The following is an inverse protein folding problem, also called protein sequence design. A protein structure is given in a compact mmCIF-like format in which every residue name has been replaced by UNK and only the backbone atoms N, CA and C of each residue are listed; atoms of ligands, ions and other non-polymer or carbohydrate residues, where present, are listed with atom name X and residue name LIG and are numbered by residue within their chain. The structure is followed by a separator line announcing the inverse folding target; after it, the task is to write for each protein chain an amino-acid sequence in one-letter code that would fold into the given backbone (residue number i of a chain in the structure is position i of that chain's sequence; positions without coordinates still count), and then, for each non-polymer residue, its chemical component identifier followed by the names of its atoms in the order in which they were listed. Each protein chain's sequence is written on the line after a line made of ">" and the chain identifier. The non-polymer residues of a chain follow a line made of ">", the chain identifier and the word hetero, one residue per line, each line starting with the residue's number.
data_IF_852398356128
#
_entry.id   IF_852398356128
#
_cell.length_a   1.000
_cell.length_b   1.000
_cell.length_c   1.000
_cell.angle_alpha   90.00
_cell.angle_beta   90.00
_cell.angle_gamma   90.00
#
_symmetry.space_group_name_H-M   'P 1'
#
loop_
_entity.id
_entity.type
_entity.pdbx_description
1 polymer ?
#
# COMPACT_ATOMS: atom_id res chain seq x y z
N UNK A 1 10.51 16.64 6.45
CA UNK A 1 10.51 15.43 6.23
C UNK A 1 9.68 14.80 6.66
N UNK A 2 9.48 13.54 6.25
CA UNK A 2 8.46 12.50 7.32
C UNK A 2 9.19 11.67 7.96
N UNK A 3 8.99 11.30 9.06
CA UNK A 3 9.96 10.54 10.07
C UNK A 3 10.06 8.77 9.29
N UNK A 4 10.76 8.25 9.83
CA UNK A 4 11.05 6.47 9.13
C UNK A 4 10.11 5.96 9.39
N UNK A 5 9.90 6.18 10.87
CA UNK A 5 8.46 5.35 11.72
C UNK A 5 7.02 6.04 10.47
N UNK A 6 6.77 6.86 10.53
CA UNK A 6 5.87 6.95 9.79
C UNK A 6 5.65 6.48 8.66
N UNK A 7 6.97 7.01 7.45
CA UNK A 7 7.04 5.93 6.37
C UNK A 7 6.72 4.39 6.41
N UNK A 8 7.59 3.93 7.45
CA UNK A 8 7.26 2.35 7.62
C UNK A 8 5.99 2.09 8.24
N UNK A 9 5.40 2.65 8.59
CA UNK A 9 3.74 2.47 9.29
C UNK A 9 3.05 2.80 7.99
N UNK A 10 3.16 4.11 7.28
CA UNK A 10 2.30 3.58 6.11
C UNK A 10 2.64 2.56 4.99
N UNK A 11 3.49 2.28 4.92
CA UNK A 11 4.03 1.44 3.88
C UNK A 11 3.31 0.07 4.36
N UNK A 12 3.02 -0.11 5.78
CA UNK A 12 2.30 -1.71 6.60
C UNK A 12 1.12 -1.61 6.20
N UNK A 13 0.42 -0.42 6.16
CA UNK A 13 -1.06 -0.16 6.44
C UNK A 13 -1.48 0.02 5.06
N UNK A 14 -0.59 -0.17 3.51
CA UNK A 14 -1.56 -0.90 2.72
C UNK A 14 -0.86 -1.89 2.09
N UNK A 15 -0.36 -3.05 2.78
CA UNK A 15 0.02 -4.47 2.78
C UNK A 15 -0.38 -5.65 3.64
N UNK A 16 -0.53 -4.93 4.99
CA UNK A 16 -0.75 -5.92 6.18
C UNK A 16 -2.43 -5.28 6.36
N UNK A 17 -3.52 -6.77 6.17
CA UNK A 17 -4.70 -6.55 6.14
C UNK A 17 -4.86 -6.69 7.88
N UNK A 18 -4.33 -6.77 8.85
CA UNK A 18 -4.64 -7.42 10.16
C UNK A 18 -4.22 -6.40 10.76
N UNK A 19 -3.19 -5.14 10.54
CA UNK A 19 -2.64 -3.78 10.90
C UNK A 19 -3.70 -2.51 10.60
N UNK A 20 -3.91 -2.81 9.13
CA UNK A 20 -4.71 -1.74 8.76
C UNK A 20 -6.12 -1.92 9.60
N UNK A 21 -6.94 -3.33 9.45
CA UNK A 21 -8.33 -3.25 10.43
C UNK A 21 -7.90 -2.78 11.34
N UNK A 22 -6.82 -3.10 12.42
CA UNK A 22 -6.58 -2.26 13.61
C UNK A 22 -6.47 -1.25 13.67
N UNK A 23 -5.94 -0.35 12.51
CA UNK A 23 -5.67 1.51 12.48
C UNK A 23 -6.87 1.83 12.08
N UNK A 24 -7.83 1.31 11.17
CA UNK A 24 -9.33 1.45 10.97
C UNK A 24 -10.21 2.03 12.25
N UNK A 25 -9.93 0.78 13.34
CA UNK A 25 -10.40 1.19 14.41
C UNK A 25 -10.39 2.56 15.46
N UNK A 26 -9.00 2.63 15.60
CA UNK A 26 -8.47 3.81 15.86
C UNK A 26 -7.12 4.19 15.53
N UNK A 27 -7.03 4.99 14.47
CA UNK A 27 -6.08 5.44 13.71
C UNK A 27 -4.43 6.26 15.05
N UNK A 28 -5.34 6.59 15.39
CA UNK A 28 -4.33 7.88 16.76
C UNK A 28 -3.85 6.51 17.56
N UNK A 29 -4.25 5.95 17.80
CA UNK A 29 -3.63 4.98 19.26
C UNK A 29 -2.81 3.84 18.35
N UNK A 30 -3.47 3.90 17.24
CA UNK A 30 -2.12 2.87 16.43
C UNK A 30 -0.90 3.72 15.82
N UNK A 31 -1.16 4.86 15.56
CA UNK A 31 -0.11 5.68 15.46
C UNK A 31 0.62 5.66 16.74
N UNK A 32 0.19 6.41 17.88
CA UNK A 32 1.38 6.10 18.81
C UNK A 32 1.59 4.97 19.28
N UNK A 33 1.05 3.60 18.78
CA UNK A 33 1.72 2.64 19.48
C UNK A 33 2.78 2.25 18.49
N UNK A 34 3.23 2.64 17.30
CA UNK A 34 4.21 2.44 16.27
C UNK A 34 5.03 3.33 16.32
N UNK A 35 4.84 3.95 17.36
CA UNK A 35 6.12 5.21 17.71
C UNK A 35 6.11 6.82 16.95
N UNK A 36 4.79 6.78 16.33
CA UNK A 36 5.10 8.13 15.49
C UNK A 36 4.26 9.80 17.00
N UNK A 37 5.18 11.00 16.76
CA UNK A 37 4.55 11.71 17.43
C UNK A 37 3.42 11.87 17.93
N UNK A 38 2.95 12.43 18.53
CA UNK A 38 1.48 13.27 19.05
C UNK A 38 0.74 13.79 18.02
N UNK A 39 1.75 14.66 16.61
CA UNK A 39 0.94 15.35 15.49
C UNK A 39 1.51 14.64 14.39
N UNK A 40 2.08 13.69 14.48
CA UNK A 40 1.96 12.82 12.71
C UNK A 40 0.66 11.88 13.44
N UNK A 41 0.37 11.28 14.16
CA UNK A 41 -0.69 10.15 14.75
C UNK A 41 -2.23 11.00 14.47
N UNK A 42 -2.04 12.65 15.09
CA UNK A 42 -2.86 13.54 14.23
C UNK A 42 -3.32 12.79 12.51
N UNK A 43 -2.13 13.80 12.03
CA UNK A 43 -1.99 13.95 10.47
C UNK A 43 -2.28 12.26 10.25
N UNK A 44 -2.20 10.90 10.88
CA UNK A 44 -2.72 9.69 10.05
C UNK A 44 -3.97 9.06 10.49
N UNK A 45 -4.49 10.09 11.69
CA UNK A 45 -5.78 10.33 12.08
C UNK A 45 -6.90 10.29 11.25
N UNK A 46 -6.39 11.76 10.35
CA UNK A 46 -6.58 12.36 9.56
C UNK A 46 -6.99 12.34 8.13
N UNK A 47 -6.15 10.82 7.93
CA UNK A 47 -5.57 10.63 6.63
C UNK A 47 -7.19 10.04 5.64
N UNK A 48 -7.13 10.15 4.56
CA UNK A 48 -8.26 9.27 3.70
C UNK A 48 -8.26 7.93 4.20
N UNK A 49 -9.30 7.28 4.60
CA UNK A 49 -9.43 5.68 4.95
C UNK A 49 -10.31 5.02 3.62
N UNK A 50 -11.07 5.85 2.68
CA UNK A 50 -11.47 5.04 1.62
C UNK A 50 -10.75 4.94 0.76
N UNK A 51 -9.35 5.72 0.73
CA UNK A 51 -8.49 5.81 -1.08
C UNK A 51 -7.70 5.02 -0.07
N UNK A 52 -7.30 4.51 1.56
CA UNK A 52 -6.11 3.63 1.89
C UNK A 52 -7.30 2.43 1.36
N UNK A 53 -7.80 2.13 1.97
CA UNK A 53 -8.08 0.95 1.94
C UNK A 53 -8.34 0.37 0.20
N UNK A 54 -9.12 1.39 -0.71
CA UNK A 54 -8.95 0.49 -2.05
C UNK A 54 -7.61 0.72 -2.56
N UNK A 55 -6.46 1.53 -2.52
CA UNK A 55 -5.03 1.11 -2.55
C UNK A 55 -4.55 0.01 -2.49
N UNK A 56 -4.83 -0.19 -0.70
CA UNK A 56 -4.67 -1.74 -0.34
C UNK A 56 -4.94 -2.97 -1.05
N UNK A 57 -6.65 -2.72 -1.23
CA UNK A 57 -7.07 -3.40 -2.27
C UNK A 57 -6.43 -4.02 -3.56
N UNK A 58 -5.84 -2.78 -4.21
CA UNK A 58 -5.52 -2.99 -5.42
C UNK A 58 -3.97 -3.49 -5.20
N UNK A 59 -3.20 -3.42 -4.21
CA UNK A 59 -1.77 -4.06 -4.09
C UNK A 59 -1.70 -5.19 -3.63
N UNK A 60 -2.83 -5.91 -3.17
CA UNK A 60 -3.30 -7.31 -3.03
C UNK A 60 -3.53 -7.95 -4.58
N UNK A 61 -4.34 -6.79 -4.80
CA UNK A 61 -5.04 -8.10 -6.46
C UNK A 61 -3.43 -7.67 -7.38
N UNK A 62 -2.46 -6.40 -7.10
CA UNK A 62 -1.75 -6.76 -7.94
C UNK A 62 -0.65 -8.18 -7.74
N UNK A 63 0.07 -8.39 -6.50
CA UNK A 63 0.20 -9.21 -5.65
C UNK A 63 -0.12 -10.50 -5.72
N UNK A 64 -0.96 -10.61 -6.25
CA UNK A 64 -1.95 -11.94 -6.00
C UNK A 64 -1.39 -12.07 -7.50
N UNK A 65 -1.92 -11.52 -8.89
CA UNK A 65 -1.37 -11.64 -10.00
C UNK A 65 -0.20 -11.93 -10.18
N UNK A 66 0.60 -10.83 -9.41
CA UNK A 66 2.41 -11.34 -10.04
C UNK A 66 2.92 -12.39 -9.15
N UNK A 67 2.34 -12.86 -7.58
CA UNK A 67 2.73 -14.25 -7.74
C UNK A 67 2.62 -15.56 -7.89
N UNK A 68 0.93 -15.60 -9.55
CA UNK A 68 0.70 -16.69 -9.94
C UNK A 68 1.80 -16.64 -11.39
N UNK A 69 1.89 -15.66 -11.70
CA UNK A 69 2.25 -15.98 -13.32
C UNK A 69 4.08 -16.04 -13.17
N UNK A 70 3.76 -17.87 -13.25
CA UNK A 70 5.42 -18.22 -13.69
C UNK A 70 4.91 -17.58 -15.32
N UNK A 71 6.35 -16.61 -15.40
CA UNK A 71 6.93 -16.26 -17.36
C UNK A 71 5.61 -15.19 -17.29
N UNK A 72 6.54 -14.03 -18.12
CA UNK A 72 6.28 -12.73 -17.97
C UNK A 72 5.63 -12.81 -19.67
N UNK A 73 4.18 -12.04 -19.57
CA UNK A 73 3.91 -11.82 -20.76
C UNK A 73 4.16 -10.56 -21.92
N UNK A 74 5.42 -11.16 -22.08
CA UNK A 74 6.49 -10.11 -23.37
C UNK A 74 6.01 -10.73 -25.34
N UNK A 75 4.73 -11.16 -24.84
CA UNK A 75 4.57 -11.07 -26.54
C UNK A 75 3.84 -10.58 -27.66
N UNK A 76 2.89 -9.75 -26.43
CA UNK A 76 2.22 -9.02 -27.32
C UNK A 76 2.79 -7.42 -27.75
N UNK A 77 3.98 -6.89 -26.87
CA UNK A 77 4.65 -5.81 -27.43
C UNK A 77 5.42 -6.08 -28.47
N UNK A 78 6.01 -6.92 -28.80
CA UNK A 78 7.15 -7.74 -29.33
C UNK A 78 6.43 -7.97 -30.84
N UNK A 79 5.00 -8.23 -30.92
CA UNK A 79 4.75 -8.57 -31.90
C UNK A 79 4.08 -6.85 -32.76
N UNK A 80 4.16 -5.68 -32.19
CA UNK A 80 3.41 -4.20 -32.48
C UNK A 80 5.03 -3.85 -33.31
N UNK A 81 6.40 -4.84 -32.43
CA UNK A 81 7.61 -3.81 -33.16
C UNK A 81 8.24 -4.75 -34.41
N UNK A 82 7.43 -5.64 -34.54
CA UNK A 82 7.99 -6.82 -36.03
C UNK A 82 6.58 -6.43 -36.99
N UNK A 83 5.91 -5.52 -36.59
CA UNK A 83 5.23 -5.03 -38.18
C UNK A 83 5.48 -3.66 -38.72
N UNK A 84 6.62 -3.03 -38.16
CA UNK A 84 7.41 -1.97 -38.54
C UNK A 84 8.71 -1.81 -39.40
N UNK A 85 9.25 -3.56 -39.75
CA UNK A 85 10.53 -3.94 -40.70
C UNK A 85 9.48 -4.29 -41.96
#
# INVERSE_FOLDING_TARGET
>A
MSSPALETLLARLYTDDALRAAFLLDPRAQALLHGLSPEEAEAMAAMDRVGLQMAAASYRAKRTAHGTRAAPAQRWWRRLIAGWT
#
